data_IF_672562359825
#
_entry.id   IF_672562359825
#
_cell.length_a   1.000
_cell.length_b   1.000
_cell.length_c   1.000
_cell.angle_alpha   90.00
_cell.angle_beta   90.00
_cell.angle_gamma   90.00
#
_symmetry.space_group_name_H-M   'P 1'
#
loop_
_entity.id
_entity.type
_entity.pdbx_description
1 polymer ?
#
# COMPACT_ATOMS: atom_id res chain seq x y z
N UNK A 1 7.02 -20.76 74.06
CA UNK A 1 6.63 -22.15 72.80
C UNK A 1 5.39 -21.33 71.74
N UNK A 2 5.42 -20.92 70.99
CA UNK A 2 5.97 -20.93 69.73
C UNK A 2 6.04 -20.13 68.51
N UNK A 3 6.48 -19.63 67.47
CA UNK A 3 6.10 -18.60 66.30
C UNK A 3 5.47 -19.48 65.56
N UNK A 4 4.62 -19.02 65.00
CA UNK A 4 4.54 -19.15 63.57
C UNK A 4 3.64 -18.12 62.55
N UNK A 5 4.21 -18.05 61.34
CA UNK A 5 4.29 -16.92 60.42
C UNK A 5 3.20 -16.70 59.02
N UNK A 6 3.18 -16.16 58.16
CA UNK A 6 3.12 -16.45 56.93
C UNK A 6 1.68 -14.81 56.93
N UNK A 7 1.51 -14.42 55.47
CA UNK A 7 2.43 -14.44 54.73
C UNK A 7 1.93 -13.15 53.76
N UNK A 8 3.08 -12.27 52.88
CA UNK A 8 2.22 -11.71 51.64
C UNK A 8 1.83 -12.03 50.71
N UNK A 9 0.74 -11.17 49.71
CA UNK A 9 0.11 -11.06 48.65
C UNK A 9 -0.06 -9.77 48.31
N UNK A 10 1.12 -9.40 47.46
CA UNK A 10 1.07 -8.04 46.61
C UNK A 10 0.62 -8.52 45.27
N UNK A 11 -0.31 -8.47 45.28
CA UNK A 11 -1.34 -8.21 43.26
C UNK A 11 -1.00 -7.71 42.85
N UNK A 12 0.26 -7.86 42.23
CA UNK A 12 0.88 -6.78 40.79
C UNK A 12 -0.20 -6.88 39.93
N UNK A 13 -1.10 -6.39 39.57
CA UNK A 13 -1.51 -6.34 38.30
C UNK A 13 -0.61 -6.20 37.11
N UNK A 14 -0.13 -6.78 36.12
CA UNK A 14 0.81 -6.45 35.13
C UNK A 14 -0.17 -6.32 34.26
N UNK A 15 -0.51 -5.57 33.65
CA UNK A 15 -1.25 -4.87 32.27
C UNK A 15 -0.17 -5.40 31.19
N UNK A 16 -0.42 -6.48 30.60
CA UNK A 16 0.09 -6.58 29.72
C UNK A 16 -0.22 -5.85 28.62
N UNK A 17 1.00 -5.26 27.76
CA UNK A 17 0.17 -4.61 26.15
C UNK A 17 0.36 -5.58 25.64
N UNK A 18 -0.89 -4.91 25.04
CA UNK A 18 -1.10 -6.29 23.85
C UNK A 18 -0.85 -5.90 22.37
N UNK A 19 0.49 -6.45 22.60
CA UNK A 19 1.64 -6.58 21.42
C UNK A 19 0.97 -7.10 20.21
N UNK A 20 0.69 -6.03 19.41
CA UNK A 20 0.65 -5.99 17.78
C UNK A 20 -0.05 -7.61 17.74
N UNK A 21 -1.37 -7.53 16.72
CA UNK A 21 -1.89 -9.19 15.78
C UNK A 21 -1.48 -8.34 14.62
N UNK A 22 -0.19 -7.94 14.09
CA UNK A 22 0.06 -7.67 12.87
C UNK A 22 0.79 -9.13 11.90
N UNK A 23 1.70 -10.14 12.85
CA UNK A 23 2.60 -10.75 12.27
C UNK A 23 2.44 -12.07 11.81
N UNK A 24 0.94 -12.45 12.05
CA UNK A 24 0.78 -13.58 11.54
C UNK A 24 -0.46 -14.09 10.42
N UNK A 25 -1.13 -12.78 10.11
CA UNK A 25 -1.37 -12.42 9.08
C UNK A 25 -1.00 -12.49 7.58
N UNK A 26 -1.15 -13.39 6.67
CA UNK A 26 -0.27 -13.46 5.72
C UNK A 26 -1.25 -12.22 4.68
N UNK A 27 -0.42 -11.80 3.49
CA UNK A 27 -0.75 -11.02 2.86
C UNK A 27 -1.16 -11.28 1.56
N UNK A 28 -1.46 -10.63 0.48
CA UNK A 28 -2.28 -11.06 -0.83
C UNK A 28 -1.29 -9.58 -1.79
N UNK A 29 -0.30 -9.60 -2.48
CA UNK A 29 0.20 -8.73 -3.43
C UNK A 29 -0.44 -8.90 -4.67
N UNK A 30 -0.85 -8.08 -5.11
CA UNK A 30 -0.70 -8.00 -6.58
C UNK A 30 -0.24 -6.94 -7.24
N UNK A 31 0.39 -7.10 -8.33
CA UNK A 31 1.52 -6.33 -9.27
C UNK A 31 1.26 -6.46 -11.13
N UNK A 32 1.64 -5.55 -11.02
CA UNK A 32 1.97 -5.48 -12.59
C UNK A 32 2.94 -4.31 -12.90
N UNK A 33 3.43 -4.26 -14.29
CA UNK A 33 4.45 -3.39 -14.88
C UNK A 33 3.82 -3.31 -16.29
N UNK A 34 3.87 -2.03 -16.81
CA UNK A 34 3.53 -1.30 -17.99
C UNK A 34 4.65 -0.25 -18.17
N UNK A 35 5.00 -0.77 -20.03
CA UNK A 35 5.97 0.53 -20.68
C UNK A 35 5.72 1.24 -21.76
N UNK A 36 5.58 2.47 -21.72
CA UNK A 36 5.04 3.03 -22.45
C UNK A 36 6.11 4.02 -22.83
N UNK A 37 6.14 4.59 -24.38
CA UNK A 37 7.12 5.40 -24.96
C UNK A 37 6.78 6.63 -24.11
N UNK A 38 7.55 7.16 -23.69
CA UNK A 38 7.25 8.74 -22.85
C UNK A 38 6.71 9.71 -24.16
N UNK A 39 6.93 9.62 -25.16
CA UNK A 39 6.78 10.70 -26.00
C UNK A 39 4.70 10.62 -26.55
N UNK A 40 4.35 9.43 -25.95
CA UNK A 40 2.70 9.15 -26.19
C UNK A 40 1.98 9.41 -24.35
N UNK A 41 3.15 9.07 -23.20
CA UNK A 41 2.82 9.47 -21.91
C UNK A 41 4.05 9.30 -20.72
N UNK A 42 3.75 10.73 -20.00
CA UNK A 42 4.16 11.25 -19.33
C UNK A 42 4.50 10.65 -18.08
N UNK A 43 5.15 10.70 -17.05
CA UNK A 43 5.47 10.35 -15.36
C UNK A 43 4.42 10.69 -14.74
N UNK A 44 3.91 12.25 -15.45
CA UNK A 44 3.30 13.21 -14.76
C UNK A 44 1.73 12.76 -15.19
N UNK A 45 1.53 12.36 -16.10
CA UNK A 45 0.10 11.74 -16.70
C UNK A 45 0.16 10.36 -16.01
N UNK A 46 1.17 9.51 -15.81
CA UNK A 46 0.33 8.41 -14.85
C UNK A 46 0.40 8.83 -13.93
N UNK A 47 1.13 9.55 -12.88
CA UNK A 47 0.51 9.83 -11.87
C UNK A 47 -0.46 10.64 -11.82
N UNK A 48 -1.11 11.24 -12.20
CA UNK A 48 -2.59 11.89 -12.35
C UNK A 48 -3.42 10.66 -12.43
N UNK A 49 -3.44 10.00 -14.03
CA UNK A 49 -4.37 9.21 -13.91
C UNK A 49 -4.59 8.09 -12.69
N UNK A 50 -3.59 7.42 -12.40
CA UNK A 50 -3.81 6.51 -11.18
C UNK A 50 -4.16 7.13 -9.77
N UNK A 51 -3.92 8.74 -10.00
CA UNK A 51 -4.24 9.31 -8.68
C UNK A 51 -5.90 9.67 -8.64
N UNK A 52 -6.44 9.82 -10.15
CA UNK A 52 -7.94 9.66 -10.13
C UNK A 52 -8.61 8.40 -10.13
N UNK A 53 -7.83 7.57 -10.33
CA UNK A 53 -8.68 5.93 -10.20
C UNK A 53 -8.66 5.63 -8.74
N UNK A 54 -7.56 5.89 -8.18
CA UNK A 54 -7.62 5.58 -6.67
C UNK A 54 -8.88 6.54 -5.55
N UNK A 55 -8.75 8.06 -6.14
CA UNK A 55 -9.88 8.71 -5.73
C UNK A 55 -11.28 8.28 -6.21
N UNK A 56 -11.61 7.75 -7.52
CA UNK A 56 -13.16 6.71 -7.51
C UNK A 56 -13.18 5.97 -7.45
N UNK A 57 -11.59 5.16 -6.51
CA UNK A 57 -11.81 4.15 -5.57
C UNK A 57 -12.30 4.17 -4.30
N UNK A 58 -12.36 5.48 -3.93
CA UNK A 58 -12.30 5.74 -2.53
C UNK A 58 -11.21 5.83 -1.29
N UNK A 59 -10.17 5.41 -2.19
CA UNK A 59 -8.92 4.77 -1.29
C UNK A 59 -8.38 6.58 -0.87
N UNK A 60 -7.45 6.76 0.13
CA UNK A 60 -6.96 7.80 0.24
C UNK A 60 -5.72 7.96 -0.80
N UNK A 61 -5.20 9.47 -1.09
CA UNK A 61 -4.58 9.69 -2.13
C UNK A 61 -2.86 10.19 -1.72
N UNK A 62 -1.84 9.82 -1.58
CA UNK A 62 -0.83 10.94 -1.85
C UNK A 62 0.38 10.36 -2.49
N UNK A 63 0.31 11.62 -3.48
CA UNK A 63 1.22 11.85 -4.60
C UNK A 63 2.48 12.68 -3.98
N UNK A 64 3.55 11.74 -4.48
CA UNK A 64 4.80 12.38 -4.24
C UNK A 64 5.85 12.85 -5.50
N UNK A 65 6.31 13.72 -6.34
CA UNK A 65 6.80 13.77 -7.33
C UNK A 65 8.33 14.23 -7.46
N UNK A 66 9.19 13.50 -8.03
CA UNK A 66 10.18 13.77 -8.50
C UNK A 66 10.53 13.90 -9.78
N UNK A 67 10.99 15.41 -10.37
CA UNK A 67 10.87 15.90 -11.66
C UNK A 67 11.83 15.09 -12.44
N UNK A 68 11.41 14.61 -13.95
CA UNK A 68 12.06 14.05 -15.04
C UNK A 68 12.74 12.52 -14.22
N UNK A 69 12.39 11.76 -12.58
CA UNK A 69 12.77 10.65 -12.80
C UNK A 69 11.76 10.26 -11.86
N UNK A 70 10.57 10.33 -11.07
CA UNK A 70 9.73 9.29 -10.57
C UNK A 70 8.56 9.93 -10.21
N UNK A 71 7.35 9.22 -10.12
CA UNK A 71 6.00 9.95 -9.49
C UNK A 71 5.81 9.03 -8.53
N UNK A 72 5.68 8.79 -7.48
CA UNK A 72 4.96 7.99 -6.83
C UNK A 72 3.36 8.26 -6.27
N UNK A 73 2.84 7.28 -6.44
CA UNK A 73 1.28 7.21 -5.75
C UNK A 73 1.01 6.62 -4.52
N UNK A 74 0.70 6.78 -3.41
CA UNK A 74 0.55 5.81 -2.85
C UNK A 74 -0.50 5.73 -1.80
N UNK A 75 -1.38 5.27 -1.24
CA UNK A 75 -2.39 5.37 -0.19
C UNK A 75 -3.02 3.75 0.45
N UNK A 76 -4.23 3.46 0.47
CA UNK A 76 -4.94 2.61 1.39
C UNK A 76 -5.71 2.73 1.51
N UNK A 77 -6.49 1.56 2.57
CA UNK A 77 -7.78 1.84 3.79
C UNK A 77 -7.14 1.36 4.68
N UNK A 78 -7.40 1.60 5.67
CA UNK A 78 -6.26 1.53 7.20
C UNK A 78 -7.55 0.02 8.09
N UNK A 79 -6.75 -1.06 7.82
CA UNK A 79 -6.93 -2.69 8.44
C UNK A 79 -7.12 -2.89 7.28
N UNK A 80 -6.95 -2.73 5.74
CA UNK A 80 -7.56 -3.58 4.55
C UNK A 80 -6.64 -3.83 3.95
N UNK A 81 -5.69 -2.31 3.93
CA UNK A 81 -4.38 -2.58 3.15
C UNK A 81 -3.85 -1.47 2.78
N UNK A 82 -2.70 -1.84 1.70
CA UNK A 82 -2.04 0.02 0.94
C UNK A 82 -1.82 -0.53 -0.39
N UNK A 83 -1.42 0.52 -0.99
CA UNK A 83 -0.95 0.29 -2.38
C UNK A 83 0.13 1.17 -2.53
N UNK A 84 0.56 0.87 -3.64
CA UNK A 84 2.12 1.71 -4.34
C UNK A 84 2.40 1.96 -5.75
N UNK A 85 1.86 2.94 -6.58
CA UNK A 85 2.35 3.04 -8.00
C UNK A 85 3.68 4.31 -8.05
N UNK A 86 4.57 3.07 -8.58
CA UNK A 86 5.95 4.20 -9.06
C UNK A 86 5.56 4.41 -10.63
N UNK A 87 5.83 5.56 -10.83
CA UNK A 87 5.76 6.00 -12.77
C UNK A 87 7.01 6.86 -13.26
N UNK A 88 8.01 6.09 -13.35
CA UNK A 88 9.32 5.95 -13.20
C UNK A 88 9.68 6.34 -15.02
N UNK A 89 10.88 7.38 -14.75
CA UNK A 89 11.21 7.55 -16.50
C UNK A 89 12.54 6.45 -16.24
N UNK A 90 12.49 5.83 -17.74
CA UNK A 90 13.75 5.51 -17.78
C UNK A 90 13.57 5.38 -19.55
N UNK A 91 14.86 6.55 -19.89
CA UNK A 91 14.97 6.88 -20.76
C UNK A 91 14.14 7.40 -21.57
N UNK A 92 13.63 6.74 -23.10
CA UNK A 92 12.78 7.09 -23.73
C UNK A 92 11.28 6.86 -23.30
N UNK A 93 11.33 5.83 -22.10
CA UNK A 93 10.07 4.58 -21.76
C UNK A 93 9.43 5.83 -20.33
N UNK A 94 8.40 5.92 -19.98
CA UNK A 94 7.42 5.60 -18.56
C UNK A 94 7.02 4.65 -18.30
N UNK A 95 7.80 3.83 -17.14
CA UNK A 95 7.33 3.09 -16.55
C UNK A 95 6.18 2.73 -15.28
N UNK A 96 5.14 2.01 -15.20
CA UNK A 96 4.38 2.45 -14.69
C UNK A 96 4.79 1.25 -13.69
N UNK A 97 5.20 1.08 -12.54
CA UNK A 97 4.35 -0.40 -11.50
C UNK A 97 3.58 -0.13 -10.73
N UNK A 98 2.81 -0.82 -10.46
CA UNK A 98 1.72 -1.36 -9.55
C UNK A 98 1.47 -1.96 -8.66
N UNK A 99 1.53 -2.12 -7.08
CA UNK A 99 1.29 -2.56 -6.13
C UNK A 99 0.28 -2.49 -5.32
N UNK A 100 -0.31 -3.28 -5.25
CA UNK A 100 -1.75 -3.65 -4.11
C UNK A 100 -1.42 -4.58 -3.06
N UNK A 101 -1.62 -4.00 -2.05
CA UNK A 101 -1.04 -5.05 -0.63
C UNK A 101 -2.58 -5.36 0.32
N UNK A 102 -2.86 -6.31 0.13
CA UNK A 102 -4.10 -7.14 0.74
C UNK A 102 -4.07 -7.48 1.84
N UNK A 103 -4.12 -6.91 3.30
CA UNK A 103 -3.89 -7.39 4.81
C UNK A 103 -4.54 -8.51 5.09
N UNK A 104 -4.63 -9.88 3.99
CA UNK A 104 -5.20 -10.80 4.13
C UNK A 104 -5.05 -11.68 3.08
N UNK A 105 -5.02 -13.09 2.94
CA UNK A 105 -3.72 -14.42 2.27
C UNK A 105 -4.52 -14.43 0.77
N UNK A 106 -5.71 -13.25 0.39
CA UNK A 106 -6.33 -13.22 -0.46
C UNK A 106 -6.62 -12.09 -1.28
N UNK A 107 -6.47 -11.71 -2.65
CA UNK A 107 -6.96 -10.98 -3.32
C UNK A 107 -8.53 -9.96 -2.62
N UNK A 108 -7.93 -8.86 -2.31
CA UNK A 108 -9.11 -8.15 -2.05
C UNK A 108 -9.11 -6.43 -2.49
N UNK A 109 -9.45 -5.40 -2.16
CA UNK A 109 -9.52 -3.82 -2.50
C UNK A 109 -8.36 -3.16 -3.23
N UNK A 110 -7.20 -3.74 -2.49
CA UNK A 110 -6.25 -3.29 -3.09
C UNK A 110 -5.52 -3.72 -4.52
N UNK A 111 -6.01 -5.13 -4.53
CA UNK A 111 -5.39 -5.71 -5.63
C UNK A 111 -6.51 -5.88 -6.66
N UNK A 112 -8.10 -5.73 -6.24
CA UNK A 112 -8.70 -4.63 -7.24
C UNK A 112 -8.26 -3.66 -7.44
N UNK A 113 -7.88 -2.65 -6.65
CA UNK A 113 -7.65 -1.46 -7.53
C UNK A 113 -6.01 -1.54 -7.99
N UNK A 114 -4.90 -2.44 -7.83
CA UNK A 114 -4.30 -2.48 -8.79
C UNK A 114 -4.34 -3.03 -10.33
N UNK A 115 -5.88 -4.01 -10.59
CA UNK A 115 -5.78 -4.34 -11.89
C UNK A 115 -6.69 -3.18 -12.53
N UNK A 116 -7.49 -1.82 -11.49
CA UNK A 116 -8.11 -1.02 -12.24
C UNK A 116 -6.69 0.14 -12.64
N UNK A 117 -5.82 0.70 -11.66
CA UNK A 117 -5.25 1.09 -11.87
C UNK A 117 -4.02 1.21 -13.46
N UNK A 118 -3.45 -0.53 -13.92
CA UNK A 118 -3.01 -0.37 -14.53
C UNK A 118 -3.71 -0.64 -16.30
N UNK A 119 -5.03 -0.85 -15.92
CA UNK A 119 -6.15 -0.83 -17.04
C UNK A 119 -6.33 1.03 -17.37
N UNK A 120 -6.38 1.89 -16.32
CA UNK A 120 -6.37 3.22 -17.19
C UNK A 120 -5.07 3.49 -16.98
N UNK A 121 -4.09 3.45 -16.61
CA UNK A 121 -2.50 3.54 -17.17
C UNK A 121 -2.38 3.13 -18.74
N UNK A 122 -3.01 2.21 -19.42
CA UNK A 122 -3.27 1.65 -20.55
C UNK A 122 -4.38 2.52 -21.94
N UNK A 123 -5.34 2.18 -20.98
CA UNK A 123 -6.70 3.32 -21.37
C UNK A 123 -5.57 4.74 -21.87
N UNK A 124 -5.19 5.39 -20.98
CA UNK A 124 -4.48 6.63 -21.15
C UNK A 124 -3.37 7.00 -21.46
N UNK A 125 -2.77 5.56 -22.29
CA UNK A 125 -1.52 5.54 -23.08
C UNK A 125 -2.11 5.47 -24.63
N UNK A 126 -3.66 4.82 -25.35
CA UNK A 126 -3.70 4.77 -26.54
C UNK A 126 -3.95 6.16 -27.22
#
# INVERSE_FOLDING_TARGET
MKPFPLLLSAIGMFSLPAVAGAQDAGFALTYHVERIPAAQFSIDTCGSVVSDAAQQAGLSVDLKSFPDQLVTVHGGASGTGAYVVQCIAVGDTTVAVVQGFDYRETKGTMGDFADQAIAAVKEAAK
#
